data_IF_123465113338
#
_entry.id   IF_123465113338
#
_cell.length_a   1.000
_cell.length_b   1.000
_cell.length_c   1.000
_cell.angle_alpha   90.00
_cell.angle_beta   90.00
_cell.angle_gamma   90.00
#
_symmetry.space_group_name_H-M   'P 1'
#
loop_
_entity.id
_entity.type
_entity.pdbx_description
1 polymer ?
#
# COMPACT_ATOMS: atom_id res chain seq x y z
N UNK A 1 17.33 -5.77 19.96
CA UNK A 1 16.92 -4.53 19.86
C UNK A 1 15.39 -4.88 19.53
N UNK A 2 14.91 -4.11 20.36
CA UNK A 2 13.46 -3.98 20.64
C UNK A 2 12.52 -3.67 19.29
N UNK A 3 10.90 -3.88 18.90
CA UNK A 3 10.29 -3.04 18.13
C UNK A 3 10.24 -1.68 17.63
N UNK A 4 10.14 -0.95 19.00
CA UNK A 4 9.69 0.26 18.87
C UNK A 4 11.20 0.78 18.14
N UNK A 5 12.54 0.89 19.20
CA UNK A 5 13.52 1.19 18.53
C UNK A 5 13.55 0.49 16.82
N UNK A 6 12.98 -0.61 16.57
CA UNK A 6 13.03 -0.93 15.12
C UNK A 6 12.23 0.36 14.17
N UNK A 7 11.19 0.26 14.85
CA UNK A 7 10.46 1.46 14.03
C UNK A 7 11.01 2.96 14.11
N UNK A 8 11.46 3.10 14.95
CA UNK A 8 12.04 4.52 14.87
C UNK A 8 12.97 4.70 14.20
N UNK A 9 14.23 3.72 14.08
CA UNK A 9 15.25 3.55 12.67
C UNK A 9 14.66 3.92 11.26
N UNK A 10 13.73 2.90 11.26
CA UNK A 10 12.61 2.87 10.06
C UNK A 10 12.39 3.96 9.89
N UNK A 11 11.83 5.27 10.64
CA UNK A 11 11.64 6.18 10.63
C UNK A 11 12.40 7.56 10.44
N UNK A 12 13.64 7.09 10.73
CA UNK A 12 14.73 7.93 10.39
C UNK A 12 14.98 7.31 9.51
N UNK A 13 15.48 6.58 8.55
CA UNK A 13 15.89 5.90 7.18
C UNK A 13 14.64 7.03 6.52
N UNK A 14 13.67 7.12 6.62
CA UNK A 14 12.69 7.09 5.49
C UNK A 14 12.22 9.26 5.56
N UNK A 15 12.97 9.73 6.71
CA UNK A 15 12.65 10.73 7.22
C UNK A 15 13.41 11.84 6.05
N UNK A 16 14.69 11.23 5.19
CA UNK A 16 15.09 11.58 3.76
C UNK A 16 14.24 10.05 2.54
N UNK A 17 13.27 10.53 2.56
CA UNK A 17 12.30 9.77 1.42
C UNK A 17 12.88 9.93 0.07
N UNK A 18 13.78 11.28 0.17
CA UNK A 18 14.12 11.98 -1.26
C UNK A 18 15.01 10.20 -1.99
N UNK A 19 16.01 10.00 -0.78
CA UNK A 19 17.34 8.80 -1.55
C UNK A 19 16.13 7.95 -2.00
N UNK A 20 14.71 7.20 -2.05
CA UNK A 20 14.19 5.81 -1.57
C UNK A 20 13.96 5.93 -3.20
N UNK A 21 14.44 4.81 -3.73
CA UNK A 21 13.88 4.60 -5.08
C UNK A 21 12.29 4.46 -5.14
N UNK A 22 12.05 5.01 -6.34
CA UNK A 22 10.24 4.47 -6.74
C UNK A 22 10.42 3.41 -6.80
N UNK A 23 9.27 2.60 -6.59
CA UNK A 23 9.39 0.86 -6.37
C UNK A 23 9.21 0.79 -8.18
N UNK A 24 8.16 1.77 -9.03
CA UNK A 24 7.33 1.55 -10.37
C UNK A 24 6.93 2.43 -11.12
N UNK A 25 7.84 3.07 -12.00
CA UNK A 25 7.61 4.01 -12.79
C UNK A 25 6.29 4.45 -13.38
N UNK A 26 5.06 2.66 -13.51
CA UNK A 26 4.06 2.84 -14.60
C UNK A 26 2.68 3.08 -13.44
N UNK A 27 3.17 3.62 -11.92
CA UNK A 27 2.41 3.41 -11.19
C UNK A 27 1.43 4.86 -11.00
N UNK A 28 2.17 5.77 -11.38
CA UNK A 28 1.58 7.36 -11.47
C UNK A 28 -0.02 7.34 -12.62
N UNK A 29 0.73 6.17 -13.57
CA UNK A 29 -0.23 6.17 -14.84
C UNK A 29 -1.29 5.38 -14.80
N UNK A 30 -1.13 4.22 -14.06
CA UNK A 30 -1.99 3.49 -13.82
C UNK A 30 -2.94 3.40 -12.54
N UNK A 31 -2.28 4.34 -11.29
CA UNK A 31 -3.65 4.79 -10.55
C UNK A 31 -4.28 5.97 -10.98
N UNK A 32 -3.95 6.56 -11.52
CA UNK A 32 -4.93 8.11 -12.62
C UNK A 32 -5.75 7.05 -13.26
N UNK A 33 -5.35 5.95 -13.97
CA UNK A 33 -6.34 5.04 -14.58
C UNK A 33 -7.83 4.50 -14.03
N UNK A 34 -7.00 3.98 -12.50
CA UNK A 34 -8.12 3.11 -12.01
C UNK A 34 -8.73 3.96 -10.96
N UNK A 35 -8.27 5.65 -10.56
CA UNK A 35 -8.87 6.66 -9.59
C UNK A 35 -10.10 7.14 -10.66
N UNK A 36 -10.49 6.93 -12.20
CA UNK A 36 -10.86 7.23 -13.17
C UNK A 36 -12.33 5.87 -13.35
N UNK A 37 -11.81 5.23 -12.44
CA UNK A 37 -12.76 4.19 -12.61
C UNK A 37 -13.46 3.60 -11.45
N UNK A 38 -12.68 3.79 -10.17
CA UNK A 38 -12.98 3.72 -8.49
C UNK A 38 -12.43 4.37 -7.93
N UNK A 39 -13.38 4.10 -6.64
CA UNK A 39 -12.72 5.16 -5.77
C UNK A 39 -11.20 4.42 -5.16
N UNK A 40 -10.27 5.31 -5.17
CA UNK A 40 -8.74 4.95 -5.03
C UNK A 40 -8.33 5.75 -3.91
N UNK A 41 -7.68 5.39 -2.80
CA UNK A 41 -7.03 6.07 -1.59
C UNK A 41 -6.00 5.12 -1.26
N UNK A 42 -4.90 6.24 -0.79
CA UNK A 42 -3.43 5.59 -0.46
C UNK A 42 -3.60 5.53 0.70
N UNK A 43 -3.41 4.22 1.54
CA UNK A 43 -3.75 4.26 3.14
C UNK A 43 -2.57 3.71 3.38
N UNK A 44 -1.32 4.71 4.59
CA UNK A 44 -0.49 4.19 4.85
C UNK A 44 -0.48 3.97 6.75
N UNK A 45 -0.08 2.87 7.00
CA UNK A 45 0.27 2.84 8.91
C UNK A 45 1.43 3.56 9.18
N UNK A 46 1.31 4.88 8.90
CA UNK A 46 2.53 5.89 9.77
C UNK A 46 1.68 7.04 10.28
N UNK A 47 2.42 7.75 11.30
CA UNK A 47 1.56 8.74 12.19
C UNK A 47 1.69 10.06 11.26
N UNK A 48 1.03 10.58 11.89
CA UNK A 48 -0.12 11.90 10.95
C UNK A 48 1.11 12.76 10.46
N UNK A 49 2.25 12.76 11.40
CA UNK A 49 3.25 14.38 11.26
C UNK A 49 4.29 13.92 10.03
N UNK A 50 3.84 12.54 9.53
CA UNK A 50 4.79 12.50 8.35
C UNK A 50 3.53 12.65 7.03
N UNK A 51 2.52 13.00 7.42
CA UNK A 51 2.01 13.53 5.91
C UNK A 51 2.59 14.45 5.21
N UNK A 52 3.12 15.50 5.56
CA UNK A 52 3.73 16.63 4.31
C UNK A 52 4.93 15.95 3.76
N UNK A 53 5.89 15.42 4.24
CA UNK A 53 7.04 14.33 3.64
C UNK A 53 6.37 13.14 2.47
N UNK A 54 5.23 12.66 3.22
CA UNK A 54 4.90 11.73 1.83
C UNK A 54 4.11 12.50 0.55
N UNK A 55 3.63 13.29 0.95
CA UNK A 55 2.78 13.94 -0.37
C UNK A 55 3.89 14.86 -0.99
N UNK A 56 5.14 15.31 -0.50
CA UNK A 56 5.75 15.84 -1.14
C UNK A 56 6.72 14.72 -2.44
N UNK A 57 6.93 13.62 -1.17
CA UNK A 57 7.51 12.18 -2.30
C UNK A 57 6.46 11.79 -3.47
N UNK A 58 5.00 11.68 -2.72
CA UNK A 58 4.11 11.53 -3.83
C UNK A 58 3.81 12.24 -5.42
N UNK A 59 4.13 13.56 -5.00
CA UNK A 59 4.06 15.15 -5.59
C UNK A 59 5.39 14.97 -6.47
N UNK A 60 6.63 14.40 -6.46
CA UNK A 60 7.73 14.35 -6.67
C UNK A 60 7.79 13.22 -8.07
N UNK A 61 6.84 12.03 -7.84
CA UNK A 61 6.23 11.16 -8.43
C UNK A 61 4.99 11.14 -9.13
N UNK A 62 4.86 12.31 -9.50
CA UNK A 62 3.09 12.94 -9.95
C UNK A 62 2.56 12.15 -9.81
N UNK A 63 2.41 11.25 -8.52
CA UNK A 63 1.30 10.78 -7.84
C UNK A 63 0.67 11.76 -6.86
N UNK A 64 -0.73 12.37 -7.80
CA UNK A 64 -1.33 14.12 -7.02
C UNK A 64 -2.79 14.14 -6.42
N UNK A 65 -3.02 13.94 -5.51
CA UNK A 65 -4.02 14.13 -4.76
C UNK A 65 -5.36 14.65 -5.80
N UNK A 66 -6.42 13.86 -6.04
CA UNK A 66 -7.59 14.21 -7.15
C UNK A 66 -7.10 13.80 -8.21
N UNK A 67 -6.24 13.26 -8.73
CA UNK A 67 -5.62 12.33 -9.91
C UNK A 67 -5.64 11.49 -10.46
N UNK A 68 -4.80 11.30 -9.25
CA UNK A 68 -3.55 9.50 -9.14
C UNK A 68 -5.13 8.46 -7.64
N UNK A 69 -5.29 9.44 -6.80
CA UNK A 69 -5.82 8.97 -5.76
C UNK A 69 -6.42 10.07 -4.93
N UNK A 70 -7.85 9.31 -4.25
CA UNK A 70 -8.72 10.58 -3.60
C UNK A 70 -8.02 11.07 -2.15
N UNK A 71 -8.12 10.14 -1.23
CA UNK A 71 -7.34 10.68 0.28
C UNK A 71 -6.26 9.81 0.42
N UNK A 72 -5.43 11.07 1.19
CA UNK A 72 -4.36 9.86 1.96
C UNK A 72 -4.62 9.76 3.33
N UNK A 73 -5.01 8.68 3.60
CA UNK A 73 -5.41 8.42 5.20
C UNK A 73 -4.26 7.96 5.54
N UNK A 74 -3.80 7.99 7.01
CA UNK A 74 -2.79 8.00 7.68
C UNK A 74 -3.71 7.61 9.42
N UNK A 75 -2.75 6.15 9.41
CA UNK A 75 -2.68 5.04 10.30
C UNK A 75 -1.69 5.17 11.04
N UNK A 76 -2.16 4.39 12.87
CA UNK A 76 -1.15 4.05 13.34
C UNK A 76 -0.91 2.62 12.94
N UNK A 77 0.65 2.57 13.04
CA UNK A 77 1.36 1.25 12.74
C UNK A 77 0.72 0.01 13.58
N UNK A 78 0.07 0.00 14.66
CA UNK A 78 -0.49 -0.75 15.06
C UNK A 78 -2.14 -0.77 15.54
N UNK A 79 -2.83 -2.22 16.02
CA UNK A 79 -2.24 -3.56 15.09
C UNK A 79 -1.84 -3.16 13.39
N UNK A 80 -1.45 -4.32 13.08
CA UNK A 80 -0.76 -4.54 11.81
C UNK A 80 -1.55 -4.93 11.09
N UNK A 81 -2.75 -5.21 11.04
CA UNK A 81 -3.50 -5.05 10.03
C UNK A 81 -4.87 -4.24 10.46
N UNK A 82 -4.49 -3.05 11.21
CA UNK A 82 -5.19 -1.81 11.02
C UNK A 82 -5.57 -1.25 10.07
N UNK A 83 -5.37 -1.03 8.62
CA UNK A 83 -6.12 -1.12 7.61
C UNK A 83 -7.19 -1.77 7.18
N UNK A 84 -7.24 -3.10 7.79
CA UNK A 84 -8.62 -3.58 7.74
C UNK A 84 -9.87 -3.24 8.48
N UNK A 85 -9.42 -2.27 9.48
CA UNK A 85 -10.70 -1.62 9.64
C UNK A 85 -11.09 -0.20 8.43
N UNK A 86 -10.54 0.04 7.58
CA UNK A 86 -11.67 0.47 6.78
C UNK A 86 -12.05 -0.25 5.66
N UNK A 87 -13.58 0.01 5.25
CA UNK A 87 -14.00 -0.41 4.18
C UNK A 87 -13.62 -0.66 2.99
N UNK A 88 -12.73 -1.10 2.34
CA UNK A 88 -12.55 -1.40 0.79
C UNK A 88 -12.06 -2.82 0.47
N UNK A 89 -12.63 -3.03 -0.82
CA UNK A 89 -13.11 -4.55 -1.25
C UNK A 89 -12.08 -4.81 -1.66
N UNK A 90 -10.74 -4.31 -2.18
CA UNK A 90 -9.51 -3.98 -2.37
C UNK A 90 -8.13 -3.48 -1.70
N UNK A 91 -7.27 -4.36 -1.49
CA UNK A 91 -5.99 -3.73 -1.28
C UNK A 91 -5.07 -4.12 -2.12
N UNK A 92 -3.72 -3.69 -2.10
CA UNK A 92 -2.51 -3.54 -2.51
C UNK A 92 -1.48 -2.84 -1.51
N UNK A 93 -1.26 -4.37 -1.21
CA UNK A 93 -0.05 -3.90 0.13
C UNK A 93 1.06 -4.89 -0.01
N UNK A 94 1.98 -4.73 0.49
CA UNK A 94 3.23 -5.64 1.09
C UNK A 94 3.20 -6.33 1.78
N UNK A 95 2.20 -6.06 2.97
CA UNK A 95 1.80 -6.56 4.39
C UNK A 95 1.98 -7.66 4.47
N UNK A 96 2.84 -8.97 4.78
CA UNK A 96 2.07 -10.35 5.31
C UNK A 96 1.27 -10.15 6.00
N UNK A 97 0.99 -9.50 6.64
CA UNK A 97 0.01 -9.34 8.07
C UNK A 97 -1.18 -9.42 7.66
N UNK A 98 -1.65 -8.82 6.58
CA UNK A 98 -2.77 -8.93 5.88
C UNK A 98 -3.72 -10.12 5.15
N UNK A 99 -2.63 -10.89 4.96
CA UNK A 99 -3.09 -12.09 4.30
C UNK A 99 -3.93 -13.09 4.71
N UNK A 100 -3.49 -13.81 6.07
CA UNK A 100 -4.52 -14.18 7.00
C UNK A 100 -5.78 -13.93 7.17
N UNK A 101 -6.12 -12.89 7.92
CA UNK A 101 -7.43 -11.67 7.93
C UNK A 101 -8.54 -11.92 6.65
N UNK A 102 -7.65 -11.46 5.83
CA UNK A 102 -8.11 -11.26 4.46
C UNK A 102 -8.73 -12.97 3.67
N UNK A 103 -8.06 -13.33 3.89
CA UNK A 103 -8.58 -15.06 3.39
C UNK A 103 -10.09 -15.05 4.33
N UNK A 104 -10.14 -14.81 5.78
CA UNK A 104 -11.19 -15.01 6.48
C UNK A 104 -12.63 -13.98 6.09
N UNK A 105 -11.96 -12.95 5.24
CA UNK A 105 -13.24 -12.11 5.04
C UNK A 105 -13.61 -12.29 3.56
N UNK A 106 -14.11 -13.28 2.86
CA UNK A 106 -14.36 -13.05 1.29
C UNK A 106 -15.04 -12.38 0.52
N UNK A 107 -15.06 -11.03 1.40
CA UNK A 107 -15.97 -9.97 0.59
C UNK A 107 -14.89 -9.28 0.43
N UNK A 108 -13.59 -9.45 0.67
CA UNK A 108 -12.23 -8.58 0.85
C UNK A 108 -10.95 -9.04 -0.25
N UNK A 109 -10.23 -8.54 -1.24
CA UNK A 109 -9.29 -8.88 -2.08
C UNK A 109 -8.19 -8.70 -1.55
N UNK A 110 -6.81 -9.18 -1.42
CA UNK A 110 -5.47 -8.82 -0.99
C UNK A 110 -4.52 -8.90 -2.51
N UNK A 111 -4.14 -7.93 -3.19
CA UNK A 111 -2.90 -8.00 -4.12
C UNK A 111 -1.41 -7.81 -3.42
N UNK A 112 -1.11 -8.89 -2.98
CA UNK A 112 0.19 -8.84 -2.17
C UNK A 112 1.03 -8.31 -3.11
N UNK A 113 1.41 -7.25 -3.02
CA UNK A 113 2.99 -7.05 -3.53
C UNK A 113 3.89 -7.07 -3.18
N UNK A 114 4.47 -8.24 -4.43
CA UNK A 114 5.25 -8.98 -3.91
C UNK A 114 7.49 -8.01 -3.63
N UNK A 115 7.52 -8.67 -2.36
CA UNK A 115 8.42 -8.44 -1.52
C UNK A 115 9.51 -9.17 -0.74
N UNK A 116 10.96 -9.11 -0.32
CA UNK A 116 11.83 -10.16 0.06
C UNK A 116 11.17 -10.25 1.67
N UNK A 117 10.39 -9.94 2.65
CA UNK A 117 9.51 -10.53 3.30
C UNK A 117 8.00 -11.00 3.77
N UNK A 118 7.45 -11.04 2.54
CA UNK A 118 6.51 -11.67 2.03
C UNK A 118 6.51 -12.95 1.44
N UNK A 119 7.81 -13.69 0.72
CA UNK A 119 7.95 -14.65 0.26
C UNK A 119 7.55 -15.66 1.27
N UNK A 120 7.36 -16.20 1.78
CA UNK A 120 6.79 -17.47 2.59
C UNK A 120 5.02 -17.16 2.75
N UNK A 121 4.54 -16.21 2.64
CA UNK A 121 3.18 -15.96 2.73
C UNK A 121 2.25 -16.72 1.23
N UNK A 122 1.51 -17.50 1.80
CA UNK A 122 0.53 -18.34 0.98
C UNK A 122 -0.16 -17.84 0.63
N UNK A 123 -0.17 -17.25 -0.29
CA UNK A 123 -1.39 -16.48 -1.82
C UNK A 123 -2.40 -17.52 -2.22
N UNK A 124 -3.59 -17.87 -1.54
CA UNK A 124 -4.71 -18.43 -2.06
C UNK A 124 -6.06 -17.86 -1.64
N UNK A 125 -7.16 -18.50 -2.67
CA UNK A 125 -8.67 -17.58 -1.94
C UNK A 125 -8.43 -16.14 -2.54
N UNK A 126 -9.07 -15.16 -1.62
CA UNK A 126 -8.97 -13.90 -2.36
C UNK A 126 -7.51 -13.06 -2.51
N UNK A 127 -6.61 -13.95 -2.13
CA UNK A 127 -5.64 -13.43 -1.59
C UNK A 127 -4.29 -13.58 -2.94
N UNK A 128 -3.62 -12.59 -3.97
CA UNK A 128 -3.03 -13.12 -5.12
C UNK A 128 -2.07 -12.17 -5.00
N UNK A 129 -0.92 -12.68 -5.57
CA UNK A 129 0.46 -12.51 -5.59
C UNK A 129 0.52 -11.26 -6.45
N UNK A 130 1.27 -10.02 -6.76
CA UNK A 130 1.23 -9.39 -7.81
C UNK A 130 2.64 -8.80 -8.09
N UNK A 131 3.58 -8.42 -9.19
CA UNK A 131 5.16 -8.49 -8.39
C UNK A 131 5.27 -6.86 -9.41
N UNK A 132 4.46 -6.10 -9.65
CA UNK A 132 4.60 -4.77 -10.35
C UNK A 132 3.00 -4.28 -10.44
N UNK A 133 2.68 -2.46 -10.87
CA UNK A 133 1.63 -2.18 -11.35
C UNK A 133 0.78 -2.77 -12.56
N UNK A 134 1.19 -3.24 -13.38
CA UNK A 134 0.96 -3.93 -14.65
C UNK A 134 0.15 -4.74 -14.26
N UNK A 135 0.88 -5.69 -13.02
CA UNK A 135 0.43 -7.18 -12.83
C UNK A 135 -1.34 -6.54 -11.79
N UNK A 136 -1.19 -5.97 -10.93
CA UNK A 136 -1.98 -4.67 -10.35
C UNK A 136 -3.14 -4.16 -11.37
N UNK A 137 -2.59 -3.53 -12.05
CA UNK A 137 -3.87 -3.43 -13.26
C UNK A 137 -4.68 -4.50 -13.50
N UNK A 138 -3.34 -5.30 -14.30
CA UNK A 138 -4.23 -6.35 -15.16
C UNK A 138 -5.29 -6.83 -14.09
N UNK A 139 -4.45 -7.57 -12.79
CA UNK A 139 -5.97 -8.16 -11.86
C UNK A 139 -6.77 -7.60 -11.14
N UNK A 140 -6.48 -6.32 -11.14
CA UNK A 140 -8.53 -5.20 -10.84
C UNK A 140 -9.21 -5.57 -12.10
N UNK A 141 -9.29 -5.58 -13.24
CA UNK A 141 -10.00 -5.58 -14.41
C UNK A 141 -9.96 -7.15 -14.84
N UNK A 142 -9.33 -8.10 -14.20
CA UNK A 142 -10.08 -9.60 -14.37
C UNK A 142 -10.93 -10.06 -13.21
N UNK A 143 -10.87 -9.07 -12.17
CA UNK A 143 -11.88 -9.10 -10.85
C UNK A 143 -12.73 -8.71 -11.48
#
# INVERSE_FOLDING_TARGET
MDEETGFKIFYEIYADSQSIPFIDEAAPKIMKKLNNRYDLDIVSARVPEYRSSITDKLDSHNIITGIQYTELILLHHRPYDIKLKQNYDLYVDDNPNLVEPIKMMKNRTLLLFDQPWNQNSVCEDNVYRVHNWEEVEKKIFDL
#
